data_IF_466028573858
#
_entry.id   IF_466028573858
#
_cell.length_a   1.000
_cell.length_b   1.000
_cell.length_c   1.000
_cell.angle_alpha   90.00
_cell.angle_beta   90.00
_cell.angle_gamma   90.00
#
_symmetry.space_group_name_H-M   'P 1'
#
loop_
_entity.id
_entity.type
_entity.pdbx_description
1 polymer ?
#
# COMPACT_ATOMS: atom_id res chain seq x y z
N UNK A 1 5.71 -14.78 32.05
CA UNK A 1 4.62 -14.84 30.95
C UNK A 1 4.39 -16.65 31.59
N UNK A 2 3.60 -16.81 32.33
CA UNK A 2 3.63 -18.65 32.37
C UNK A 2 2.47 -19.24 31.15
N UNK A 3 2.55 -20.75 30.97
CA UNK A 3 1.95 -21.43 29.72
C UNK A 3 0.82 -20.68 29.46
N UNK A 4 -0.17 -20.30 30.54
CA UNK A 4 -1.43 -20.30 30.27
C UNK A 4 -1.64 -18.75 30.57
N UNK A 5 -0.79 -17.70 30.45
CA UNK A 5 -0.90 -16.47 30.27
C UNK A 5 -1.33 -16.06 28.98
N UNK A 6 -2.23 -15.15 28.99
CA UNK A 6 -2.63 -14.15 27.52
C UNK A 6 -1.81 -13.56 27.46
N UNK A 7 -1.37 -13.56 25.95
CA UNK A 7 -0.46 -12.59 24.95
C UNK A 7 -1.00 -10.90 24.65
N UNK A 8 -1.88 -10.71 24.98
CA UNK A 8 -3.05 -9.28 24.65
C UNK A 8 -1.97 -8.60 25.22
N UNK A 9 -1.55 -8.78 26.31
CA UNK A 9 -0.23 -7.20 26.77
C UNK A 9 1.02 -7.37 25.98
N UNK A 10 1.61 -8.55 25.70
CA UNK A 10 2.56 -8.57 24.75
C UNK A 10 2.43 -7.51 23.44
N UNK A 11 1.14 -7.71 22.70
CA UNK A 11 0.46 -6.67 21.99
C UNK A 11 0.48 -5.43 21.80
N UNK A 12 0.70 -5.02 23.05
CA UNK A 12 0.82 -3.19 23.14
C UNK A 12 1.66 -2.55 22.70
N UNK A 13 2.83 -3.68 22.19
CA UNK A 13 4.35 -3.22 22.04
C UNK A 13 5.07 -3.60 20.68
N UNK A 14 3.60 -4.27 19.83
CA UNK A 14 3.75 -4.44 19.10
C UNK A 14 2.77 -3.26 17.52
N UNK A 15 3.94 -3.18 16.24
CA UNK A 15 3.16 -2.38 15.53
C UNK A 15 2.07 -3.28 14.15
N UNK A 16 0.85 -2.70 14.29
CA UNK A 16 -0.14 -3.36 13.05
C UNK A 16 0.61 -2.71 11.84
N UNK A 17 0.15 -3.05 10.54
CA UNK A 17 0.70 -2.34 9.19
C UNK A 17 -0.39 -1.68 8.53
N UNK A 18 -0.49 -0.54 7.87
CA UNK A 18 -1.60 -0.27 6.97
C UNK A 18 -0.22 -0.25 5.44
N UNK A 19 -0.69 -1.47 4.67
CA UNK A 19 0.08 -2.06 3.74
C UNK A 19 -0.73 -1.03 2.56
N UNK A 20 0.64 -0.12 2.04
CA UNK A 20 0.38 0.35 0.44
C UNK A 20 1.15 -0.46 -0.72
N UNK A 21 0.86 -0.51 -1.66
CA UNK A 21 1.24 -0.71 -3.42
C UNK A 21 0.65 0.01 -4.20
N UNK A 22 1.97 0.07 -5.66
CA UNK A 22 0.64 0.46 -6.40
C UNK A 22 0.52 1.81 -6.80
N UNK A 23 1.01 2.83 -6.26
CA UNK A 23 1.38 3.99 -6.53
C UNK A 23 1.75 4.65 -7.68
N UNK A 24 3.05 3.98 -8.48
CA UNK A 24 2.95 4.17 -9.58
C UNK A 24 2.00 4.01 -10.79
N UNK A 25 0.80 2.74 -10.81
CA UNK A 25 -0.06 2.83 -11.69
C UNK A 25 -1.37 3.81 -11.39
N UNK A 26 -1.31 4.23 -9.97
CA UNK A 26 -2.50 4.99 -9.65
C UNK A 26 -2.11 6.53 -9.95
N UNK A 27 -0.83 6.88 -9.90
CA UNK A 27 -0.56 8.12 -10.96
C UNK A 27 -0.60 8.00 -12.05
N UNK A 28 -0.40 6.98 -12.95
CA UNK A 28 -0.83 7.13 -14.33
C UNK A 28 -2.54 6.76 -14.22
N UNK A 29 -3.22 6.65 -13.51
CA UNK A 29 -4.51 6.27 -13.48
C UNK A 29 -5.20 7.94 -12.92
N UNK A 30 -4.23 8.91 -12.30
CA UNK A 30 -4.69 10.21 -11.92
C UNK A 30 -4.82 10.94 -13.65
N UNK A 31 -3.56 11.20 -14.23
CA UNK A 31 -2.78 11.90 -14.82
C UNK A 31 -2.00 11.37 -16.02
N UNK A 32 -2.21 10.52 -16.44
CA UNK A 32 -1.12 9.87 -17.53
C UNK A 32 0.48 9.97 -16.79
N UNK A 33 0.76 9.87 -16.47
CA UNK A 33 1.95 10.16 -15.67
C UNK A 33 2.54 9.57 -14.70
N UNK A 34 4.16 9.14 -15.11
CA UNK A 34 4.33 8.33 -13.79
C UNK A 34 4.66 9.10 -12.35
N UNK A 35 5.17 8.55 -11.08
CA UNK A 35 5.16 9.36 -10.58
C UNK A 35 6.72 10.04 -9.83
N UNK A 36 7.72 9.63 -11.04
CA UNK A 36 8.90 10.73 -11.17
C UNK A 36 8.56 11.67 -11.98
N UNK A 37 7.46 12.02 -13.01
CA UNK A 37 7.55 12.65 -13.86
C UNK A 37 6.41 13.60 -13.04
N UNK A 38 5.73 13.16 -12.70
CA UNK A 38 4.30 13.85 -11.60
C UNK A 38 3.66 13.21 -9.97
N UNK A 39 4.70 13.26 -9.17
CA UNK A 39 4.21 12.61 -8.03
C UNK A 39 3.35 13.10 -7.25
N UNK A 40 3.28 14.37 -6.89
CA UNK A 40 2.08 15.24 -6.16
C UNK A 40 0.92 14.71 -5.54
N UNK A 41 0.32 13.85 -6.69
CA UNK A 41 -0.82 13.42 -6.13
C UNK A 41 -0.74 12.19 -5.55
N UNK A 42 0.66 11.47 -5.60
CA UNK A 42 0.83 9.76 -4.85
C UNK A 42 1.19 10.29 -3.98
N UNK A 43 1.99 11.53 -3.35
CA UNK A 43 2.03 12.33 -2.09
C UNK A 43 0.93 12.58 -1.11
N UNK A 44 -0.03 13.23 -2.05
CA UNK A 44 -1.00 13.63 -1.18
C UNK A 44 -1.55 12.37 -0.60
N UNK A 45 -2.26 11.34 -1.46
CA UNK A 45 -2.40 10.09 -1.29
C UNK A 45 -2.08 9.42 0.10
N UNK A 46 -0.70 9.28 -0.08
CA UNK A 46 -0.02 8.68 1.38
C UNK A 46 0.04 9.59 2.41
N UNK A 47 0.01 10.89 2.22
CA UNK A 47 -0.22 12.15 3.11
C UNK A 47 -1.30 11.58 4.48
N UNK A 48 -2.53 11.74 2.92
CA UNK A 48 -3.47 11.19 3.40
C UNK A 48 -3.94 9.86 4.64
N UNK A 49 -3.46 8.65 4.00
CA UNK A 49 -3.23 7.49 4.45
C UNK A 49 -2.70 7.94 5.64
N UNK A 50 -1.57 8.30 5.78
CA UNK A 50 -1.14 8.56 7.32
C UNK A 50 -1.31 9.70 8.26
N UNK A 51 -2.35 10.43 8.16
CA UNK A 51 -2.92 11.69 8.89
C UNK A 51 -4.17 10.39 9.53
N UNK A 52 -5.15 9.60 8.35
CA UNK A 52 -6.10 8.86 8.94
C UNK A 52 -5.42 7.35 9.90
N UNK A 53 -4.36 7.02 9.42
CA UNK A 53 -3.61 5.84 10.34
C UNK A 53 -3.27 6.68 11.87
N UNK A 54 -2.83 7.54 11.98
CA UNK A 54 -2.91 8.44 12.97
C UNK A 54 -3.84 8.96 14.10
N UNK A 55 -4.83 9.06 13.16
CA UNK A 55 -5.88 9.51 13.82
C UNK A 55 -6.52 8.17 14.21
N UNK A 56 -6.19 7.25 14.06
CA UNK A 56 -6.99 5.69 14.59
C UNK A 56 -6.02 5.06 15.62
N UNK A 57 -5.05 5.70 15.20
CA UNK A 57 -3.74 5.27 16.37
C UNK A 57 -4.37 6.02 17.91
N UNK A 58 -4.79 7.30 17.33
CA UNK A 58 -4.73 8.45 18.61
C UNK A 58 -6.11 7.72 18.91
N UNK A 59 -7.26 7.10 18.56
CA UNK A 59 -8.46 6.87 18.96
C UNK A 59 -8.52 5.43 19.99
N UNK A 60 -7.94 4.37 18.99
CA UNK A 60 -7.63 3.26 19.75
C UNK A 60 -6.65 2.78 20.77
N UNK A 61 -5.63 3.65 20.60
CA UNK A 61 -3.72 3.56 20.98
C UNK A 61 -3.35 2.03 20.72
N UNK A 62 -3.71 1.80 19.54
CA UNK A 62 -2.94 0.62 19.14
C UNK A 62 -1.59 1.07 18.24
N UNK A 63 -0.93 0.68 18.01
CA UNK A 63 0.39 1.20 17.09
C UNK A 63 0.33 0.82 15.80
N UNK A 64 0.77 1.89 15.26
CA UNK A 64 0.69 1.71 13.60
C UNK A 64 1.42 2.20 12.63
N UNK A 65 1.49 1.41 11.96
CA UNK A 65 2.39 2.08 10.49
C UNK A 65 1.84 1.93 9.30
N UNK A 66 2.46 3.08 8.47
CA UNK A 66 2.23 2.79 6.96
C UNK A 66 3.84 2.30 6.34
N UNK A 67 3.18 1.09 5.93
CA UNK A 67 4.13 0.46 5.38
C UNK A 67 3.87 -0.08 3.67
N UNK A 68 5.20 0.64 2.87
CA UNK A 68 5.39 -0.06 2.02
C UNK A 68 5.37 -1.82 1.65
N UNK A 69 4.42 -2.28 0.82
CA UNK A 69 4.34 -4.08 1.27
C UNK A 69 5.27 -4.93 0.09
N UNK A 70 6.08 -5.66 0.63
CA UNK A 70 6.94 -6.35 -0.38
C UNK A 70 5.79 -7.41 -0.87
N UNK A 71 5.33 -6.93 -2.27
CA UNK A 71 3.96 -7.62 -2.63
C UNK A 71 4.65 -8.56 -4.00
N UNK A 72 5.52 -9.10 -3.43
CA UNK A 72 6.07 -10.23 -4.75
C UNK A 72 5.20 -11.07 -5.41
N UNK A 73 4.51 -11.81 -4.47
CA UNK A 73 3.17 -12.45 -4.59
C UNK A 73 1.75 -12.12 -5.06
N UNK A 74 1.77 -10.68 -4.45
CA UNK A 74 0.44 -10.23 -4.24
C UNK A 74 0.31 -8.77 -5.63
N UNK A 75 1.11 -8.74 -5.99
CA UNK A 75 1.22 -7.86 -7.22
C UNK A 75 0.30 -8.82 -8.44
N UNK A 76 1.21 -10.15 -8.84
CA UNK A 76 0.61 -10.69 -10.34
C UNK A 76 -1.19 -10.91 -9.72
N UNK A 77 -1.25 -11.66 -8.04
CA UNK A 77 -2.85 -11.55 -8.16
C UNK A 77 -3.68 -10.09 -8.35
N UNK A 78 -2.91 -9.00 -7.76
CA UNK A 78 -3.93 -7.90 -7.82
C UNK A 78 -4.12 -7.43 -9.36
N UNK A 79 -3.07 -7.17 -10.11
CA UNK A 79 -3.35 -7.25 -11.41
C UNK A 79 -4.30 -8.03 -12.16
N UNK A 80 -4.17 -9.75 -12.04
CA UNK A 80 -5.16 -10.35 -12.23
C UNK A 80 -6.56 -9.68 -12.06
N UNK A 81 -7.12 -9.53 -10.85
CA UNK A 81 -7.98 -9.28 -10.37
C UNK A 81 -8.93 -7.86 -10.96
N UNK A 82 -7.76 -6.80 -11.46
CA UNK A 82 -7.88 -5.50 -11.66
C UNK A 82 -8.47 -5.78 -13.01
N UNK A 83 -7.14 -6.37 -14.10
CA UNK A 83 -7.76 -6.93 -15.64
C UNK A 83 -8.80 -7.38 -15.50
N UNK A 84 -9.72 -8.32 -14.88
CA UNK A 84 -11.03 -9.02 -15.10
C UNK A 84 -11.81 -8.25 -14.47
N UNK A 85 -11.94 -7.27 -14.40
CA UNK A 85 -12.72 -6.04 -13.70
C UNK A 85 -12.97 -4.69 -15.07
N UNK A 86 -11.50 -4.33 -15.28
CA UNK A 86 -11.19 -2.89 -15.92
C UNK A 86 -10.91 -3.16 -17.50
N UNK A 87 -10.31 -4.67 -17.43
CA UNK A 87 -9.38 -4.34 -18.29
C UNK A 87 -7.90 -4.18 -18.69
N UNK A 88 -7.32 -4.56 -19.79
CA UNK A 88 -5.79 -3.92 -19.73
C UNK A 88 -5.90 -2.94 -20.11
N UNK A 89 -5.04 -1.95 -19.07
CA UNK A 89 -4.69 -0.30 -19.59
C UNK A 89 -3.42 -0.07 -19.65
N UNK A 90 -2.94 0.78 -20.65
CA UNK A 90 -1.17 1.10 -20.65
C UNK A 90 -1.07 1.63 -19.42
N UNK A 91 0.34 1.30 -19.16
CA UNK A 91 0.95 1.80 -18.12
C UNK A 91 0.27 1.67 -17.21
N UNK A 92 -0.57 0.80 -16.45
CA UNK A 92 -1.38 0.09 -15.19
C UNK A 92 -1.21 -0.72 -15.35
N UNK A 93 -2.09 -1.68 -16.36
CA UNK A 93 -2.42 -3.00 -16.00
C UNK A 93 -1.68 -4.27 -17.34
N UNK A 94 -1.23 -3.36 -18.35
CA UNK A 94 -0.14 -3.74 -19.73
C UNK A 94 0.50 -5.29 -19.01
N UNK A 95 1.16 -4.52 -17.83
CA UNK A 95 2.39 -5.90 -17.06
C UNK A 95 2.13 -6.42 -16.10
N UNK A 96 2.69 -7.90 -16.38
CA UNK A 96 1.92 -8.48 -15.27
C UNK A 96 1.92 -8.82 -13.91
N UNK A 97 2.23 -7.72 -13.41
CA UNK A 97 2.50 -7.06 -12.11
C UNK A 97 2.44 -5.57 -12.05
N UNK A 98 1.74 -5.06 -10.55
CA UNK A 98 2.32 -3.73 -10.25
C UNK A 98 3.30 -3.56 -9.62
N UNK A 99 3.47 -2.02 -9.87
CA UNK A 99 5.03 -1.65 -9.14
C UNK A 99 4.91 -2.29 -7.66
N UNK A 100 6.01 -1.76 -6.61
CA UNK A 100 6.27 -2.00 -5.44
C UNK A 100 5.77 -0.93 -4.39
N UNK A 101 4.59 -1.15 -3.83
CA UNK A 101 5.00 0.70 -3.18
C UNK A 101 4.76 1.47 -3.37
N UNK A 102 5.98 2.54 -3.50
CA UNK A 102 5.96 3.51 -4.61
C UNK A 102 7.19 3.96 -5.29
N UNK A 103 7.79 2.11 -5.90
CA UNK A 103 8.86 2.49 -6.50
C UNK A 103 7.55 2.34 -8.27
N UNK A 104 8.84 2.67 -9.24
CA UNK A 104 8.77 2.62 -10.76
C UNK A 104 8.85 1.37 -11.09
N UNK A 105 7.93 0.85 -12.09
CA UNK A 105 8.28 0.13 -12.81
C UNK A 105 9.94 -0.47 -12.84
N UNK A 106 10.41 -1.96 -12.72
CA UNK A 106 11.64 -1.98 -13.03
C UNK A 106 11.70 -2.26 -14.92
N UNK A 107 13.01 -1.25 -15.49
CA UNK A 107 13.08 -1.52 -16.76
C UNK A 107 13.91 -2.64 -17.52
#
# INVERSE_FOLDING_TARGET
MERDDKIEPLLKSATASYGITALNELQYLYNGKSIIEDGKFALEVAGYINNKVAEYQSEDHIQYSVYGTPAESLCGKQVKSFRDKFGVLENVSDRDYFSNSFHCHVS
#
